data_IF_088286803467
#
_entry.id   IF_088286803467
#
_cell.length_a   1.000
_cell.length_b   1.000
_cell.length_c   1.000
_cell.angle_alpha   90.00
_cell.angle_beta   90.00
_cell.angle_gamma   90.00
#
_symmetry.space_group_name_H-M   'P 1'
#
loop_
_entity.id
_entity.type
_entity.pdbx_description
1 polymer ?
#
# COMPACT_ATOMS: atom_id res chain seq x y z
N UNK A 1 -26.61 34.21 36.01
CA UNK A 1 -26.56 32.69 37.07
C UNK A 1 -27.16 32.08 35.56
N UNK A 2 -26.08 30.85 35.42
CA UNK A 2 -26.67 30.13 34.77
C UNK A 2 -27.38 30.14 33.10
N UNK A 3 -27.01 29.97 31.63
CA UNK A 3 -27.04 28.88 30.89
C UNK A 3 -26.01 29.31 29.93
N UNK A 4 -25.01 28.04 30.12
CA UNK A 4 -23.92 27.55 29.17
C UNK A 4 -24.99 26.47 28.05
N UNK A 5 -24.70 27.49 26.94
CA UNK A 5 -24.90 25.97 25.41
C UNK A 5 -24.17 26.26 24.29
N UNK A 6 -23.58 25.16 24.52
CA UNK A 6 -22.48 24.27 23.50
C UNK A 6 -22.01 25.47 22.45
N UNK A 7 -20.69 24.49 22.13
CA UNK A 7 -20.24 24.35 20.74
C UNK A 7 -18.71 25.29 20.85
N UNK A 8 -17.61 24.60 21.09
CA UNK A 8 -16.22 25.48 20.22
C UNK A 8 -15.18 23.91 20.60
N UNK A 9 -15.19 22.87 20.18
CA UNK A 9 -15.03 21.57 19.53
C UNK A 9 -14.99 21.50 18.27
N UNK A 10 -14.24 22.31 17.07
CA UNK A 10 -14.51 21.83 15.75
C UNK A 10 -13.41 22.83 15.26
N UNK A 11 -12.43 23.00 16.03
CA UNK A 11 -11.22 23.27 15.00
C UNK A 11 -9.82 22.54 15.26
N UNK A 12 -9.69 21.77 14.26
CA UNK A 12 -8.28 20.79 13.84
C UNK A 12 -8.85 19.98 12.41
N UNK A 13 -9.39 20.81 11.77
CA UNK A 13 -9.17 19.87 10.00
C UNK A 13 -8.01 21.06 9.97
N UNK A 14 -6.89 20.54 10.56
CA UNK A 14 -6.04 20.88 9.51
C UNK A 14 -5.58 20.41 8.41
N UNK A 15 -5.04 21.28 7.55
CA UNK A 15 -5.13 21.02 5.93
C UNK A 15 -4.37 19.73 5.69
N UNK A 16 -5.28 18.93 5.55
CA UNK A 16 -4.71 17.27 4.78
C UNK A 16 -4.46 17.48 3.38
N UNK A 17 -2.62 17.82 3.60
CA UNK A 17 -2.45 17.59 2.41
C UNK A 17 -3.03 16.90 1.77
N UNK A 18 -2.69 16.94 0.32
CA UNK A 18 -3.11 15.63 -0.95
C UNK A 18 -2.19 14.29 -0.49
N UNK A 19 -3.03 13.41 0.29
CA UNK A 19 -2.02 12.06 0.47
C UNK A 19 -1.99 11.44 -0.78
N UNK A 20 -0.46 11.43 -0.31
CA UNK A 20 0.58 10.58 -1.42
C UNK A 20 0.11 9.77 -1.83
N UNK A 21 -0.22 8.90 -1.49
CA UNK A 21 -1.24 7.55 -1.87
C UNK A 21 -2.21 7.70 -3.04
N UNK A 22 -2.70 8.82 -3.56
CA UNK A 22 -2.98 8.98 -4.83
C UNK A 22 -2.02 8.61 -5.94
N UNK A 23 -0.95 9.20 -5.59
CA UNK A 23 0.28 9.16 -6.52
C UNK A 23 1.04 7.68 -6.11
N UNK A 24 1.45 7.52 -5.07
CA UNK A 24 2.08 6.20 -4.64
C UNK A 24 1.98 5.43 -3.76
N UNK A 25 1.07 4.65 -4.20
CA UNK A 25 -0.17 3.41 -3.05
C UNK A 25 0.85 2.63 -2.01
N UNK A 26 1.97 2.50 -2.04
CA UNK A 26 2.51 2.04 -1.20
C UNK A 26 3.19 2.54 -0.23
N UNK A 27 3.25 3.94 0.14
CA UNK A 27 3.65 5.00 0.93
C UNK A 27 3.38 4.45 2.35
N UNK A 28 4.03 4.39 3.38
CA UNK A 28 3.64 3.87 4.82
C UNK A 28 3.63 2.50 5.14
N UNK A 29 3.83 1.60 4.22
CA UNK A 29 3.71 0.19 4.23
C UNK A 29 5.10 -0.85 3.30
N UNK A 30 5.38 0.17 2.55
CA UNK A 30 6.98 -0.31 1.88
C UNK A 30 7.97 0.17 2.37
N UNK A 31 8.75 -0.34 2.53
CA UNK A 31 10.23 -0.47 3.73
C UNK A 31 11.36 -1.15 2.75
N UNK A 32 12.62 -0.52 2.89
CA UNK A 32 13.81 -0.82 2.78
C UNK A 32 14.16 -2.50 3.33
N UNK A 33 14.24 -3.58 2.95
CA UNK A 33 14.68 -4.50 3.47
C UNK A 33 16.39 -4.57 4.01
N UNK A 34 16.62 -3.42 3.53
CA UNK A 34 18.12 -3.29 4.22
C UNK A 34 18.51 -2.68 5.54
N UNK A 35 17.99 -1.69 5.57
CA UNK A 35 17.75 -1.09 6.78
C UNK A 35 16.27 -0.33 7.72
N UNK A 36 15.60 -1.09 7.28
CA UNK A 36 14.16 -1.34 7.47
C UNK A 36 12.93 -0.16 7.56
N UNK A 37 13.74 1.33 7.24
CA UNK A 37 12.92 2.57 7.00
C UNK A 37 11.88 2.45 6.08
N UNK A 38 11.09 3.11 6.35
CA UNK A 38 9.83 3.63 4.97
C UNK A 38 10.17 3.90 3.60
N UNK A 39 9.87 3.13 2.90
CA UNK A 39 9.96 4.21 1.48
C UNK A 39 9.09 5.23 1.27
N UNK A 40 9.96 6.48 0.84
CA UNK A 40 9.33 7.41 0.34
C UNK A 40 9.00 7.40 -1.27
N UNK A 41 7.76 7.65 -1.81
CA UNK A 41 7.60 8.01 -3.73
C UNK A 41 8.52 8.94 -4.26
N UNK A 42 8.74 8.94 -4.65
CA UNK A 42 10.15 9.86 -5.82
C UNK A 42 9.39 10.15 -7.12
N UNK A 43 9.18 10.94 -7.99
CA UNK A 43 8.68 11.59 -9.18
C UNK A 43 10.13 11.64 -9.68
N UNK A 44 10.54 11.03 -10.63
CA UNK A 44 11.60 11.60 -11.68
C UNK A 44 11.55 11.42 -13.36
N UNK A 45 12.68 12.25 -14.15
CA UNK A 45 12.66 12.03 -15.24
C UNK A 45 12.22 10.93 -15.96
N UNK A 46 12.72 9.74 -15.76
CA UNK A 46 12.62 8.50 -15.71
C UNK A 46 11.58 7.56 -15.15
N UNK A 47 10.55 8.42 -15.00
CA UNK A 47 9.26 7.73 -14.58
C UNK A 47 9.52 7.78 -12.43
N UNK A 48 8.16 6.95 -12.01
CA UNK A 48 7.53 6.99 -10.57
C UNK A 48 8.85 5.66 -9.84
N UNK A 49 9.03 5.98 -8.58
CA UNK A 49 9.84 4.90 -8.00
C UNK A 49 9.33 5.03 -6.57
N UNK A 50 9.67 4.02 -5.82
CA UNK A 50 9.83 3.88 -4.97
C UNK A 50 11.51 3.67 -4.01
N UNK A 51 11.92 4.83 -2.89
CA UNK A 51 13.61 4.77 -2.88
C UNK A 51 13.90 4.48 -1.22
N UNK A 52 14.78 4.12 -1.01
CA UNK A 52 15.02 4.39 0.86
C UNK A 52 16.46 5.98 0.71
N UNK A 53 15.38 7.17 0.57
CA UNK A 53 16.07 8.35 0.72
C UNK A 53 16.80 8.20 1.63
N UNK A 54 17.95 8.53 1.56
CA UNK A 54 19.30 8.77 2.58
C UNK A 54 19.51 10.23 2.89
N UNK A 55 18.64 11.17 2.22
CA UNK A 55 18.15 12.46 3.10
C UNK A 55 17.33 12.35 4.40
N UNK A 56 16.35 11.43 3.58
CA UNK A 56 15.33 11.40 5.36
C UNK A 56 16.03 10.41 5.98
N UNK A 57 17.05 10.17 6.42
CA UNK A 57 17.65 8.97 7.46
C UNK A 57 17.01 7.26 6.94
N UNK A 58 17.53 7.26 5.13
CA UNK A 58 17.17 5.65 4.93
C UNK A 58 19.10 5.47 4.74
N UNK A 59 19.32 4.50 3.87
CA UNK A 59 20.67 4.31 2.79
C UNK A 59 20.49 4.47 2.12
N UNK A 60 20.08 5.10 0.87
CA UNK A 60 20.06 5.27 -0.36
C UNK A 60 20.11 3.68 -0.52
N UNK A 61 20.36 2.52 -0.68
CA UNK A 61 20.54 1.26 -0.87
C UNK A 61 19.12 0.65 -2.02
N UNK A 62 18.36 0.91 -1.34
CA UNK A 62 16.58 0.37 -2.09
C UNK A 62 15.93 1.52 -3.39
N UNK A 63 16.09 1.26 -4.01
CA UNK A 63 14.71 2.12 -5.43
C UNK A 63 14.54 1.01 -6.16
N UNK A 64 13.08 1.11 -6.47
CA UNK A 64 12.27 0.16 -7.03
C UNK A 64 11.22 1.03 -8.05
N UNK A 65 10.66 0.60 -9.12
CA UNK A 65 9.79 0.98 -9.79
C UNK A 65 8.66 0.94 -9.63
N UNK A 66 8.00 2.34 -9.40
CA UNK A 66 6.43 2.26 -8.52
C UNK A 66 5.52 1.17 -8.82
N UNK A 67 5.22 1.72 -10.41
CA UNK A 67 3.86 0.68 -11.61
C UNK A 67 4.29 -0.82 -11.23
N UNK A 68 5.12 -1.15 -11.56
CA UNK A 68 5.64 -2.88 -11.48
C UNK A 68 5.37 -3.29 -9.94
N UNK A 69 5.77 -2.13 -9.14
CA UNK A 69 5.95 -2.70 -7.22
C UNK A 69 4.40 -2.88 -6.97
N UNK A 70 3.74 -1.84 -7.45
CA UNK A 70 2.46 -1.46 -7.39
C UNK A 70 1.48 -2.77 -7.95
N UNK A 71 1.82 -3.03 -9.04
CA UNK A 71 0.94 -4.44 -9.59
C UNK A 71 1.50 -5.67 -9.14
N UNK A 72 2.44 -5.72 -9.04
CA UNK A 72 2.83 -7.03 -8.19
C UNK A 72 2.19 -7.58 -6.65
N UNK A 73 1.94 -6.24 -5.61
CA UNK A 73 1.39 -5.90 -4.33
C UNK A 73 0.06 -6.40 -4.71
N UNK A 74 -0.71 -5.68 -6.02
CA UNK A 74 -2.14 -6.26 -6.27
C UNK A 74 -2.34 -7.38 -6.44
N UNK A 75 -1.14 -8.23 -7.66
CA UNK A 75 -1.47 -9.28 -7.62
C UNK A 75 -1.35 -10.74 -6.55
N UNK A 76 -0.91 -10.35 -5.35
CA UNK A 76 -0.73 -10.69 -3.95
C UNK A 76 -1.81 -10.64 -3.33
N UNK A 77 -1.70 -9.49 -2.99
CA UNK A 77 -3.36 -9.11 -2.42
C UNK A 77 -4.88 -10.05 -3.17
N UNK A 78 -4.85 -10.06 -4.69
CA UNK A 78 -5.85 -10.66 -5.12
C UNK A 78 -5.88 -12.04 -4.95
N UNK A 79 -4.41 -12.42 -5.01
CA UNK A 79 -4.19 -14.15 -4.44
C UNK A 79 -4.52 -14.69 -3.32
N UNK A 80 -4.47 -13.78 -2.54
CA UNK A 80 -4.86 -13.64 -0.88
C UNK A 80 -6.64 -13.41 -0.80
N UNK A 81 -6.86 -13.00 -1.26
CA UNK A 81 -8.12 -12.31 -1.33
C UNK A 81 -9.24 -13.70 -1.27
N UNK A 82 -8.23 -14.23 -2.91
CA UNK A 82 -9.57 -15.31 -3.42
C UNK A 82 -9.14 -16.76 -3.05
N UNK A 83 -8.16 -17.12 -2.42
CA UNK A 83 -7.20 -18.09 -1.39
C UNK A 83 -8.75 -18.98 -0.98
N UNK A 84 -8.95 -20.08 -1.17
CA UNK A 84 -10.11 -20.96 -0.33
C UNK A 84 -10.47 -20.71 1.26
N UNK A 85 -8.87 -20.51 1.48
CA UNK A 85 -8.88 -20.13 2.93
C UNK A 85 -9.53 -19.44 3.79
N UNK A 86 -8.59 -18.08 3.13
CA UNK A 86 -9.27 -16.69 3.27
C UNK A 86 -10.95 -16.71 2.74
N UNK A 87 -11.10 -16.96 2.07
CA UNK A 87 -12.57 -17.32 1.70
C UNK A 87 -13.72 -17.78 2.58
N UNK A 88 -13.02 -18.92 3.33
CA UNK A 88 -13.67 -19.94 4.12
C UNK A 88 -13.90 -19.16 5.00
N UNK A 89 -12.89 -18.45 5.85
CA UNK A 89 -12.91 -18.09 7.22
C UNK A 89 -13.94 -16.71 7.29
N UNK A 90 -14.04 -15.75 5.93
CA UNK A 90 -14.92 -14.87 5.73
C UNK A 90 -16.49 -15.25 5.81
N UNK A 91 -16.61 -16.74 5.30
CA UNK A 91 -18.09 -17.34 5.57
C UNK A 91 -18.23 -17.27 7.14
N UNK A 92 -17.03 -17.95 7.49
CA UNK A 92 -17.44 -18.56 9.17
C UNK A 92 -17.81 -16.85 9.74
N UNK A 93 -17.20 -16.15 9.57
CA UNK A 93 -17.84 -14.53 10.37
C UNK A 93 -19.10 -14.09 9.62
N UNK A 94 -19.52 -14.95 8.90
CA UNK A 94 -21.15 -14.39 8.91
C UNK A 94 -20.97 -13.04 7.46
N UNK A 95 -19.61 -12.98 6.97
CA UNK A 95 -19.88 -11.82 5.91
C UNK A 95 -19.66 -12.57 4.74
N UNK A 96 -21.24 -13.14 4.80
CA UNK A 96 -21.20 -13.98 3.29
C UNK A 96 -21.92 -12.98 2.36
N UNK A 97 -22.96 -11.97 2.66
CA UNK A 97 -23.65 -11.16 1.62
C UNK A 97 -22.65 -9.89 0.64
N UNK A 98 -21.68 -10.31 0.75
CA UNK A 98 -20.56 -9.63 0.37
C UNK A 98 -19.63 -10.56 -0.74
N UNK A 99 -19.47 -11.57 -0.33
CA UNK A 99 -18.29 -12.65 -1.15
C UNK A 99 -18.50 -13.29 -2.51
N UNK A 100 -20.15 -13.30 -2.75
CA UNK A 100 -19.76 -13.72 -3.86
C UNK A 100 -19.56 -13.11 -4.97
N UNK A 101 -19.48 -11.38 -4.57
CA UNK A 101 -18.67 -10.75 -5.44
C UNK A 101 -16.74 -9.84 -4.57
N UNK A 102 -16.56 -11.03 -3.97
CA UNK A 102 -15.09 -11.06 -4.24
C UNK A 102 -14.60 -12.21 -5.12
N UNK A 103 -14.86 -12.11 -6.27
CA UNK A 103 -14.39 -13.16 -6.84
C UNK A 103 -13.17 -12.23 -7.49
N UNK A 104 -12.14 -13.62 -8.17
CA UNK A 104 -10.69 -12.50 -8.75
C UNK A 104 -11.35 -11.86 -10.06
N UNK A 105 -11.98 -11.95 -10.48
CA UNK A 105 -12.54 -10.72 -11.78
C UNK A 105 -12.60 -9.14 -10.97
N UNK A 106 -14.25 -9.69 -10.36
CA UNK A 106 -14.50 -8.19 -9.60
C UNK A 106 -13.33 -7.45 -9.06
N UNK A 107 -12.27 -8.40 -7.94
CA UNK A 107 -11.56 -7.61 -7.38
C UNK A 107 -9.89 -6.97 -8.36
N UNK A 108 -9.63 -7.61 -9.71
CA UNK A 108 -9.77 -6.84 -10.39
C UNK A 108 -9.79 -5.90 -11.38
N UNK A 109 -10.92 -6.14 -11.56
CA UNK A 109 -11.56 -4.87 -12.08
C UNK A 109 -11.79 -3.35 -11.00
N UNK A 110 -12.12 -3.97 -9.74
CA UNK A 110 -11.93 -2.60 -9.12
C UNK A 110 -10.79 -2.02 -8.79
N UNK A 111 -9.83 -2.70 -8.97
CA UNK A 111 -8.34 -2.36 -8.34
C UNK A 111 -8.29 -1.79 -9.54
N UNK A 112 -7.88 -2.32 -10.93
CA UNK A 112 -8.16 -1.24 -12.03
C UNK A 112 -8.92 0.21 -12.08
N UNK A 113 -9.93 0.24 -11.70
CA UNK A 113 -10.81 1.35 -11.50
C UNK A 113 -10.86 2.13 -10.85
N UNK A 114 -10.24 1.74 -10.11
CA UNK A 114 -10.08 2.52 -8.12
C UNK A 114 -8.79 3.45 -8.09
N UNK A 115 -9.29 4.58 -7.64
CA UNK A 115 -8.13 6.10 -7.38
C UNK A 115 -7.08 5.57 -6.57
N UNK A 116 -6.18 5.85 -6.51
CA UNK A 116 -4.79 5.95 -5.98
C UNK A 116 -5.33 5.73 -4.21
N UNK A 117 -5.93 6.56 -3.89
CA UNK A 117 -6.79 6.28 -2.55
C UNK A 117 -6.96 5.28 -1.92
N UNK A 118 -8.07 4.64 -2.47
CA UNK A 118 -8.80 3.47 -2.45
C UNK A 118 -8.00 2.51 -2.81
N UNK A 119 -7.14 2.22 -3.22
CA UNK A 119 -6.25 0.98 -3.45
C UNK A 119 -4.99 1.37 -2.35
N UNK A 120 -4.73 2.43 -2.60
CA UNK A 120 -4.08 2.39 -0.82
C UNK A 120 -4.84 2.19 0.65
N UNK A 121 -5.99 2.31 0.88
CA UNK A 121 -6.70 1.60 1.79
C UNK A 121 -7.15 0.40 1.84
N UNK A 122 -7.25 -0.31 0.93
CA UNK A 122 -7.08 -1.33 0.82
C UNK A 122 -5.58 -2.26 1.11
N UNK A 123 -4.43 -1.85 0.29
CA UNK A 123 -3.19 -2.31 0.88
C UNK A 123 -3.07 -2.41 2.98
N UNK A 124 -3.33 -1.28 3.23
CA UNK A 124 -3.14 -0.65 4.47
C UNK A 124 -3.80 -1.48 5.42
N UNK A 125 -5.16 -2.00 5.16
CA UNK A 125 -6.02 -3.08 5.77
C UNK A 125 -5.49 -4.44 5.65
N UNK A 126 -4.74 -4.94 4.90
CA UNK A 126 -4.38 -6.39 4.71
C UNK A 126 -2.82 -6.15 4.97
N UNK A 127 -1.84 -5.61 4.41
CA UNK A 127 -0.72 -5.73 4.53
C UNK A 127 -0.03 -4.78 5.78
N UNK A 128 0.68 -5.42 6.57
CA UNK A 128 1.35 -5.05 7.53
C UNK A 128 3.01 -3.97 7.20
N UNK A 129 3.59 -4.87 6.50
CA UNK A 129 4.83 -4.43 5.75
C UNK A 129 4.99 -4.93 4.40
N UNK A 130 5.54 -4.29 3.59
CA UNK A 130 6.11 -4.94 2.25
C UNK A 130 7.84 -4.62 2.39
N UNK A 131 8.58 -5.22 2.70
CA UNK A 131 10.09 -4.83 2.74
C UNK A 131 10.75 -5.57 1.24
N UNK A 132 11.33 -4.49 0.66
CA UNK A 132 12.37 -4.91 -0.47
C UNK A 132 13.55 -4.94 -0.29
N UNK A 133 14.31 -5.88 -0.85
CA UNK A 133 15.48 -6.21 -0.52
C UNK A 133 16.07 -5.51 -1.42
N UNK A 134 17.86 -4.67 -1.38
CA UNK A 134 18.68 -4.33 -1.93
C UNK A 134 18.63 -5.23 -3.44
N UNK A 135 19.01 -4.82 -5.02
CA UNK A 135 19.18 -5.17 -6.01
C UNK A 135 20.38 -5.88 -6.04
N UNK A 136 20.61 -7.42 -6.95
CA UNK A 136 21.70 -8.13 -7.08
C UNK A 136 22.45 -7.38 -8.21
N UNK A 137 22.92 -6.26 -8.25
CA UNK A 137 23.57 -5.55 -9.38
C UNK A 137 23.37 -3.89 -9.83
N UNK A 138 23.94 -3.26 -10.38
CA UNK A 138 23.43 -1.73 -10.20
C UNK A 138 22.45 -1.35 -11.54
N UNK A 139 21.77 -1.85 -12.22
CA UNK A 139 20.66 -1.41 -12.61
C UNK A 139 19.31 -2.04 -12.60
N UNK A 140 18.37 -0.70 -12.68
CA UNK A 140 16.89 -1.43 -12.71
C UNK A 140 16.45 -2.30 -13.83
N UNK A 141 16.53 -3.52 -12.97
CA UNK A 141 16.28 -4.37 -13.74
C UNK A 141 14.22 -4.17 -13.38
N UNK A 142 13.32 -5.58 -13.91
CA UNK A 142 12.31 -5.58 -13.57
C UNK A 142 12.03 -5.89 -12.31
N UNK A 143 11.00 -5.97 -11.93
CA UNK A 143 10.52 -6.14 -10.00
C UNK A 143 10.76 -7.38 -9.76
N UNK A 144 12.10 -7.60 -9.75
CA UNK A 144 12.63 -9.05 -8.73
C UNK A 144 11.65 -9.73 -7.72
N UNK A 145 10.92 -10.46 -7.79
CA UNK A 145 9.83 -10.69 -6.67
C UNK A 145 10.31 -11.67 -6.22
N UNK A 146 11.89 -12.30 -6.28
CA UNK A 146 12.52 -12.56 -4.79
C UNK A 146 13.10 -11.91 -3.47
N UNK A 147 12.98 -10.40 -4.20
CA UNK A 147 13.22 -9.11 -3.20
C UNK A 147 12.28 -8.86 -2.41
N UNK A 148 10.88 -9.35 -2.52
CA UNK A 148 10.20 -8.66 -2.21
C UNK A 148 9.26 -9.68 -1.42
N UNK A 149 9.20 -8.73 -0.01
CA UNK A 149 8.44 -9.55 1.09
C UNK A 149 7.18 -9.08 1.71
N UNK A 150 6.17 -9.91 1.34
CA UNK A 150 5.19 -9.48 2.23
C UNK A 150 4.90 -9.85 4.16
N UNK A 151 4.40 -9.22 4.49
CA UNK A 151 4.30 -9.20 5.43
C UNK A 151 2.66 -8.54 5.90
N UNK A 152 1.47 -10.15 6.41
CA UNK A 152 0.41 -9.82 6.45
C UNK A 152 0.00 -9.69 7.79
N UNK A 153 -1.50 -9.36 7.75
CA UNK A 153 -2.06 -8.63 8.89
C UNK A 153 -2.86 -9.98 9.82
#
# INVERSE_FOLDING_TARGET
MVHARTQAMRSEASRAEPFDGAAFVLVGVAACGACERALTGQEHPSGRFYACDAAGGGCGVVRVAAGPLEDLVAERVLAVMTAPQTRARLVELGQTNGLDALTAEAFTRWWQSADGPHRHAMIVLLLDQVRIAPALGGRLAPVDVSRVAFTWR
#
